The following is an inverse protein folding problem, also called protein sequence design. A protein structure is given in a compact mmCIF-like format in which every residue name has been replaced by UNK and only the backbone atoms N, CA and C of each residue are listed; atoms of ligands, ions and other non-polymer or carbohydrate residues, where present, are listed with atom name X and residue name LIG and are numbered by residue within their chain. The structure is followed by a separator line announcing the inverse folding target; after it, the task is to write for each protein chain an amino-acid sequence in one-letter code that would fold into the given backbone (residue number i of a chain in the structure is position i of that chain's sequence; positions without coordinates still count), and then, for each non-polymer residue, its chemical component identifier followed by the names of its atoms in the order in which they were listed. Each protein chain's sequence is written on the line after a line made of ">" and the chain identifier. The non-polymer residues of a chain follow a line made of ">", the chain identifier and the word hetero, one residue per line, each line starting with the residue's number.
data_IF_841670495652
#
_entry.id   IF_841670495652
#
_cell.length_a   1.000
_cell.length_b   1.000
_cell.length_c   1.000
_cell.angle_alpha   90.00
_cell.angle_beta   90.00
_cell.angle_gamma   90.00
#
_symmetry.space_group_name_H-M   'P 1'
#
loop_
_entity.id
_entity.type
_entity.pdbx_description
1 polymer ?
#
# COMPACT_ATOMS: atom_id res chain seq x y z
N UNK A 1 -9.02 -0.27 4.82
CA UNK A 1 -8.44 0.11 3.63
C UNK A 1 -6.76 -0.65 4.03
N UNK A 2 -6.13 -0.56 5.05
CA UNK A 2 -4.87 -1.37 4.95
C UNK A 2 -4.93 -2.75 4.91
N UNK A 3 -6.07 -3.16 5.68
CA UNK A 3 -5.94 -5.06 5.88
C UNK A 3 -6.73 -4.97 4.89
N UNK A 4 -7.62 -4.51 4.02
CA UNK A 4 -8.49 -4.83 2.45
C UNK A 4 -7.21 -4.98 1.39
N UNK A 5 -6.16 -3.93 1.51
CA UNK A 5 -5.55 -3.88 0.65
C UNK A 5 -4.67 -4.88 0.45
N UNK A 6 -3.66 -5.27 2.09
CA UNK A 6 -3.53 -6.62 1.90
C UNK A 6 -4.11 -7.88 1.83
N UNK A 7 -5.58 -8.22 2.02
CA UNK A 7 -5.81 -9.06 1.60
C UNK A 7 -5.83 -9.23 0.16
N UNK A 8 -6.33 -8.22 -0.55
CA UNK A 8 -6.26 -7.92 -1.90
C UNK A 8 -4.83 -8.79 -2.32
N UNK A 9 -3.87 -8.17 -1.74
CA UNK A 9 -2.87 -8.84 -2.67
C UNK A 9 -1.93 -10.46 -1.97
N UNK A 10 -2.43 -10.75 -1.05
CA UNK A 10 -2.75 -12.00 -0.58
C UNK A 10 -3.19 -13.03 -1.79
N UNK A 11 -4.74 -12.33 -1.93
CA UNK A 11 -5.69 -13.53 -2.65
C UNK A 11 -4.79 -13.34 -4.28
N UNK A 12 -4.73 -12.31 -4.61
CA UNK A 12 -4.48 -11.91 -6.28
C UNK A 12 -2.85 -11.42 -6.78
N UNK A 13 -1.79 -12.29 -5.47
CA UNK A 13 -0.48 -11.39 -5.70
C UNK A 13 -0.46 -10.16 -5.84
N UNK A 14 1.13 -9.92 -5.84
CA UNK A 14 1.64 -8.84 -5.71
C UNK A 14 2.77 -8.57 -6.94
N UNK A 15 2.51 -7.68 -7.99
CA UNK A 15 3.78 -7.76 -9.07
C UNK A 15 4.55 -6.65 -8.76
N UNK A 16 6.06 -6.65 -8.94
CA UNK A 16 7.04 -5.74 -9.02
C UNK A 16 6.65 -4.70 -10.47
N UNK A 17 7.08 -3.20 -10.32
CA UNK A 17 7.12 -2.42 -11.44
C UNK A 17 5.47 -2.07 -11.98
N UNK A 18 4.69 -2.50 -11.44
CA UNK A 18 3.03 -2.54 -11.80
C UNK A 18 2.25 -1.41 -10.83
N UNK A 19 2.99 -0.33 -11.25
CA UNK A 19 2.17 0.67 -10.99
C UNK A 19 1.32 1.26 -11.29
N UNK A 20 0.10 1.73 -10.57
CA UNK A 20 -1.15 2.04 -11.52
C UNK A 20 -1.80 0.97 -12.11
N UNK A 21 -1.37 -0.38 -12.07
CA UNK A 21 -2.36 -1.45 -13.14
C UNK A 21 -3.48 -1.69 -12.12
N UNK A 22 -4.50 -1.56 -12.78
CA UNK A 22 -5.93 -1.97 -12.17
C UNK A 22 -6.26 -3.22 -12.71
N UNK A 23 -5.24 -4.30 -12.00
CA UNK A 23 -5.34 -5.59 -12.48
C UNK A 23 -4.85 -6.59 -11.69
N UNK A 24 -4.55 -8.12 -11.92
CA UNK A 24 -4.38 -8.73 -10.54
C UNK A 24 -3.55 -9.63 -11.04
N UNK A 25 -2.28 -10.02 -10.70
CA UNK A 25 -1.84 -9.21 -9.89
C UNK A 25 -0.91 -7.51 -9.84
N UNK A 26 -1.24 -6.63 -8.68
CA UNK A 26 -0.49 -5.02 -8.73
C UNK A 26 0.13 -4.83 -7.95
N UNK A 27 0.76 -3.89 -7.40
CA UNK A 27 1.51 -3.05 -7.04
C UNK A 27 0.64 -2.92 -5.42
N UNK A 28 1.82 -2.27 -4.62
CA UNK A 28 1.06 -1.57 -3.37
C UNK A 28 -0.35 -0.69 -3.42
N UNK A 29 0.40 0.01 -4.31
CA UNK A 29 -1.29 1.48 -4.51
C UNK A 29 -2.10 0.90 -5.29
N UNK A 30 -1.79 -0.02 -6.24
CA UNK A 30 -2.64 -0.90 -7.20
C UNK A 30 -4.13 -1.31 -6.11
N UNK A 31 -3.21 -2.08 -4.90
CA UNK A 31 -4.20 -2.59 -4.06
C UNK A 31 -5.29 -1.49 -3.37
N UNK A 32 -4.58 -0.43 -2.83
CA UNK A 32 -5.14 0.52 -1.56
C UNK A 32 -6.17 1.01 -3.08
N UNK A 33 -5.96 1.62 -4.41
CA UNK A 33 -7.26 1.72 -5.37
C UNK A 33 -8.12 0.57 -5.07
N UNK A 34 -7.67 -0.43 -5.64
CA UNK A 34 -8.78 -1.68 -5.73
C UNK A 34 -9.73 -1.96 -4.10
N UNK A 35 -8.94 -2.28 -3.21
CA UNK A 35 -10.00 -1.70 -1.73
C UNK A 35 -10.69 -0.84 -1.43
N UNK A 36 -10.63 0.31 -2.29
CA UNK A 36 -11.52 1.14 -1.49
C UNK A 36 -13.15 1.04 -2.41
N UNK A 37 -12.90 -0.28 -3.78
CA UNK A 37 -14.50 -0.64 -3.98
C UNK A 37 -15.41 0.38 -4.33
N UNK A 38 -15.31 2.02 -4.73
CA UNK A 38 -16.16 2.98 -5.25
C UNK A 38 -14.84 3.65 -6.30
N UNK A 39 -15.16 2.96 -7.40
CA UNK A 39 -15.15 3.52 -8.95
C UNK A 39 -16.21 4.72 -8.73
N UNK A 40 -15.17 6.09 -8.65
CA UNK A 40 -15.26 7.25 -8.83
C UNK A 40 -14.39 8.20 -7.92
N UNK A 41 -13.20 8.58 -8.33
CA UNK A 41 -12.79 9.87 -7.44
C UNK A 41 -12.33 9.46 -5.73
N UNK A 42 -12.29 8.13 -5.46
CA UNK A 42 -12.91 8.10 -3.93
C UNK A 42 -11.67 8.36 -2.95
N UNK A 43 -12.27 9.69 -2.38
CA UNK A 43 -11.16 10.67 -1.37
C UNK A 43 -9.74 10.05 -1.47
N UNK A 44 -9.08 11.41 -2.02
CA UNK A 44 -7.34 11.24 -1.75
C UNK A 44 -6.87 10.93 -0.15
N UNK A 45 -7.56 11.86 0.43
CA UNK A 45 -7.40 11.48 1.77
C UNK A 45 -7.31 10.24 2.63
N UNK A 46 -7.88 9.36 2.01
CA UNK A 46 -7.82 7.71 2.75
C UNK A 46 -7.20 6.68 2.49
N UNK A 47 -7.00 7.25 0.93
CA UNK A 47 -5.57 6.37 0.08
C UNK A 47 -4.44 7.05 0.87
N UNK A 48 -4.26 8.68 0.84
CA UNK A 48 -3.06 8.75 1.41
C UNK A 48 -2.79 8.76 2.46
N UNK A 49 -3.86 8.65 3.32
CA UNK A 49 -3.64 8.21 5.47
C UNK A 49 -3.35 6.92 4.67
N UNK A 50 -3.72 5.90 4.26
CA UNK A 50 -3.24 4.80 4.00
C UNK A 50 -1.87 4.20 3.62
N UNK A 51 -1.69 4.95 2.41
CA UNK A 51 0.13 5.10 2.27
C UNK A 51 1.01 5.16 3.03
N UNK A 52 0.56 6.96 3.84
CA UNK A 52 1.04 7.36 4.62
C UNK A 52 1.57 6.47 5.85
N UNK A 53 0.74 5.48 6.12
CA UNK A 53 1.45 4.37 7.18
C UNK A 53 2.28 3.69 6.61
N UNK A 54 2.23 2.85 5.54
CA UNK A 54 3.40 2.20 4.65
C UNK A 54 4.38 2.81 4.68
N UNK A 55 4.22 3.92 4.23
CA UNK A 55 5.56 4.83 3.75
C UNK A 55 5.94 4.56 5.45
N UNK A 56 5.68 5.16 6.47
CA UNK A 56 6.50 5.17 7.53
C UNK A 56 6.94 3.94 8.09
N UNK A 57 6.02 2.88 7.84
CA UNK A 57 6.15 1.19 8.01
C UNK A 57 7.62 0.68 7.65
N UNK A 58 8.42 1.29 6.91
CA UNK A 58 9.21 0.82 6.09
C UNK A 58 10.31 2.53 6.00
N UNK A 59 10.44 3.32 6.81
CA UNK A 59 11.42 4.45 7.37
C UNK A 59 11.30 5.38 6.08
N UNK A 60 9.92 5.37 5.73
CA UNK A 60 9.45 6.75 4.22
C UNK A 60 9.06 8.29 5.08
N UNK A 61 9.06 9.06 4.41
CA UNK A 61 8.37 10.42 5.17
C UNK A 61 6.85 10.23 5.17
N UNK A 62 6.08 10.80 6.15
CA UNK A 62 5.07 10.95 6.68
C UNK A 62 3.85 12.06 5.44
N UNK A 63 4.70 13.04 4.87
CA UNK A 63 4.06 13.89 3.40
C UNK A 63 4.45 13.70 2.14
N UNK A 64 4.34 13.58 1.50
CA UNK A 64 4.56 13.67 0.11
C UNK A 64 4.88 12.15 -0.26
N UNK A 65 4.53 11.35 -0.22
CA UNK A 65 4.23 9.83 0.08
C UNK A 65 4.59 8.74 -1.28
N UNK A 66 3.69 9.38 -2.25
CA UNK A 66 3.72 8.58 -3.97
C UNK A 66 4.97 8.21 -4.12
N UNK A 67 6.10 8.96 -3.94
CA UNK A 67 7.49 9.69 -4.89
C UNK A 67 8.11 7.77 -4.41
N UNK A 68 8.42 8.11 -3.05
CA UNK A 68 9.04 7.67 -2.06
C UNK A 68 8.59 5.76 -2.24
N UNK A 69 7.32 5.60 -2.02
CA UNK A 69 6.36 4.28 -1.83
C UNK A 69 6.91 3.95 -3.62
N UNK A 70 6.47 4.48 -4.49
CA UNK A 70 6.98 3.88 -6.32
C UNK A 70 8.77 3.30 -6.01
N UNK A 71 9.59 4.15 -5.77
CA UNK A 71 11.05 3.79 -5.60
C UNK A 71 11.32 2.71 -4.77
N UNK A 72 10.39 2.64 -3.46
CA UNK A 72 10.36 1.84 -2.41
C UNK A 72 9.79 0.56 -2.80
N UNK A 73 8.68 0.21 -3.34
CA UNK A 73 8.18 -0.95 -4.41
C UNK A 73 9.40 -1.58 -5.20
N UNK A 74 9.47 -0.75 -6.18
CA UNK A 74 10.30 -0.65 -7.52
C UNK A 74 12.06 -1.40 -7.29
N UNK A 75 12.08 -1.00 -6.35
CA UNK A 75 13.74 -2.01 -5.48
C UNK A 75 14.06 -3.01 -6.11
N UNK A 76 15.03 -3.58 -6.95
CA UNK A 76 15.25 -4.47 -7.55
C UNK A 76 15.49 -5.34 -6.76
N UNK A 77 14.72 -6.66 -6.77
CA UNK A 77 14.92 -8.21 -5.76
C UNK A 77 13.77 -7.59 -4.63
N UNK A 78 13.03 -6.67 -4.61
CA UNK A 78 11.82 -6.84 -3.63
C UNK A 78 10.70 -7.74 -3.73
N UNK A 79 10.84 -8.35 -2.53
CA UNK A 79 9.51 -9.78 -2.57
C UNK A 79 8.42 -9.10 -1.84
N UNK A 80 6.97 -9.98 -2.21
CA UNK A 80 5.76 -9.83 -1.50
C UNK A 80 5.99 -10.00 -0.38
N UNK A 81 6.80 -10.96 0.18
CA UNK A 81 6.84 -11.35 1.46
C UNK A 81 7.67 -9.99 2.64
N UNK A 82 8.29 -9.36 1.84
CA UNK A 82 8.73 -8.13 2.97
C UNK A 82 7.40 -6.69 1.94
N UNK A 83 6.56 -6.97 1.69
CA UNK A 83 5.64 -5.44 1.01
C UNK A 83 4.61 -6.35 2.29
N UNK A 84 4.24 -7.65 2.10
CA UNK A 84 3.40 -7.90 3.38
C UNK A 84 3.71 -7.52 4.99
N UNK A 85 5.05 -7.67 5.45
CA UNK A 85 5.83 -7.22 6.26
C UNK A 85 5.47 -5.84 6.48
N UNK A 86 5.11 -4.95 5.22
CA UNK A 86 5.40 -3.71 5.61
C UNK A 86 3.58 -3.32 6.12
N UNK A 87 2.83 -3.96 5.36
CA UNK A 87 1.52 -3.80 4.96
C UNK A 87 1.38 -3.57 6.99
N UNK A 88 1.61 -5.14 7.06
CA UNK A 88 1.32 -5.73 8.97
C UNK A 88 2.10 -4.63 9.64
N UNK A 89 3.02 -3.85 9.76
CA UNK A 89 3.75 -3.16 10.04
C UNK A 89 2.74 -1.67 10.71
N UNK A 90 2.11 -1.18 8.97
CA UNK A 90 1.63 -0.36 9.62
C UNK A 90 -0.37 -0.47 9.94
N UNK A 91 -0.44 -1.55 9.58
CA UNK A 91 -1.54 -1.56 10.54
C UNK A 91 -1.48 -1.29 11.65
N UNK A 92 -0.48 -2.00 12.62
CA UNK A 92 -0.38 -2.12 14.28
C UNK A 92 0.09 -0.51 14.03
N UNK A 93 0.68 0.15 13.54
CA UNK A 93 0.92 1.40 13.73
C UNK A 93 -0.01 2.26 13.49
N UNK A 94 -1.41 2.01 12.80
CA UNK A 94 -2.76 2.56 12.38
C UNK A 94 -3.23 1.88 13.89
N UNK A 95 -3.63 1.12 14.27
CA UNK A 95 -4.17 0.73 15.50
C UNK A 95 -3.66 1.39 16.67
N UNK A 96 -2.61 1.45 16.97
CA UNK A 96 -2.07 1.94 17.96
C UNK A 96 -2.06 3.60 18.10
N UNK A 97 -2.40 4.32 17.26
CA UNK A 97 -2.78 5.80 16.86
C UNK A 97 -4.66 5.93 16.99
N UNK A 98 -5.09 4.81 17.79
CA UNK A 98 -6.74 5.04 18.02
C UNK A 98 -7.04 4.90 18.88
N UNK A 99 -6.20 4.22 20.06
CA UNK A 99 -6.30 4.22 21.75
C UNK A 99 -6.05 5.72 22.25
#
# INVERSE_FOLDING_TARGET
>A
MLQAALAHLRENGWRQRSFGDYGKPCCTVGAFIYSSNKHRFTYQGYVDRAVSFVSRAVGGPSQIVEPFLYHWNDIPGRTFAEVEAAFERAITLAEAGVR
#
